data_IF_618914279200
#
_entry.id   IF_618914279200
#
_cell.length_a   1.000
_cell.length_b   1.000
_cell.length_c   1.000
_cell.angle_alpha   90.00
_cell.angle_beta   90.00
_cell.angle_gamma   90.00
#
_symmetry.space_group_name_H-M   'P 1'
#
loop_
_entity.id
_entity.type
_entity.pdbx_description
1 polymer ?
#
# COMPACT_ATOMS: atom_id res chain seq x y z
N UNK A 1 35.76 57.19 -58.30
CA UNK A 1 35.39 56.75 -57.33
C UNK A 1 34.58 56.02 -56.88
N UNK A 2 33.88 54.54 -57.45
CA UNK A 2 33.09 53.82 -57.20
C UNK A 2 32.70 53.08 -56.26
N UNK A 3 31.88 53.27 -55.75
CA UNK A 3 31.56 52.46 -53.96
C UNK A 3 30.57 51.45 -54.78
N UNK A 4 31.05 50.08 -54.53
CA UNK A 4 30.13 48.40 -55.07
C UNK A 4 29.45 48.68 -53.41
N UNK A 5 28.61 48.17 -53.49
CA UNK A 5 27.46 47.96 -52.28
C UNK A 5 27.01 46.67 -52.64
N UNK A 6 27.23 45.62 -51.34
CA UNK A 6 26.92 44.11 -51.40
C UNK A 6 25.70 44.08 -50.82
N UNK A 7 24.79 43.28 -51.34
CA UNK A 7 23.54 42.62 -50.46
C UNK A 7 24.23 41.71 -49.44
N UNK A 8 23.45 41.94 -48.56
CA UNK A 8 23.47 40.85 -47.27
C UNK A 8 22.16 40.03 -47.68
N UNK A 9 22.49 38.43 -47.76
CA UNK A 9 21.20 37.95 -47.76
C UNK A 9 21.47 37.09 -46.45
N UNK A 10 19.86 37.03 -45.98
CA UNK A 10 19.56 36.84 -44.47
C UNK A 10 19.10 35.65 -44.39
N UNK A 11 20.05 34.47 -44.46
CA UNK A 11 19.33 32.87 -44.38
C UNK A 11 18.28 32.79 -43.23
N UNK A 12 16.68 32.51 -43.43
CA UNK A 12 16.49 32.33 -42.29
C UNK A 12 16.50 30.71 -42.13
N UNK A 13 17.31 30.06 -40.96
CA UNK A 13 16.81 29.18 -40.80
C UNK A 13 15.69 28.71 -39.69
N UNK A 14 14.77 28.11 -40.82
CA UNK A 14 13.49 27.35 -40.01
C UNK A 14 13.87 26.59 -38.70
N UNK A 15 13.75 26.47 -37.69
CA UNK A 15 13.93 25.25 -36.57
C UNK A 15 12.46 24.57 -36.37
N UNK A 16 12.60 23.35 -37.18
CA UNK A 16 11.38 22.22 -37.23
C UNK A 16 11.44 21.37 -35.77
N UNK A 17 10.36 22.34 -35.12
CA UNK A 17 10.33 21.69 -34.00
C UNK A 17 9.59 20.24 -34.29
N UNK A 18 10.11 19.25 -33.97
CA UNK A 18 9.93 17.67 -34.23
C UNK A 18 9.19 17.64 -32.83
N UNK A 19 7.65 18.00 -32.40
CA UNK A 19 6.86 17.72 -31.89
C UNK A 19 6.85 15.99 -31.62
N UNK A 20 7.15 15.10 -30.72
CA UNK A 20 7.05 13.66 -30.53
C UNK A 20 6.19 13.82 -29.50
N UNK A 21 4.70 13.17 -30.40
CA UNK A 21 3.74 12.93 -29.64
C UNK A 21 3.37 11.91 -28.79
N UNK A 22 4.18 11.91 -27.54
CA UNK A 22 3.85 10.66 -26.79
C UNK A 22 2.49 10.01 -26.67
N UNK A 23 2.55 8.83 -27.53
CA UNK A 23 1.24 8.48 -27.36
C UNK A 23 0.58 8.03 -26.26
N UNK A 24 -0.75 9.00 -25.94
CA UNK A 24 -1.61 8.82 -24.48
C UNK A 24 -2.40 6.85 -24.95
N UNK A 25 -1.83 6.01 -23.72
CA UNK A 25 -2.41 5.02 -23.51
C UNK A 25 -3.84 5.44 -22.68
N UNK A 26 -4.58 5.23 -24.28
CA UNK A 26 -6.03 5.95 -23.83
C UNK A 26 -6.66 4.74 -24.20
N UNK A 27 -6.10 3.23 -24.37
CA UNK A 27 -6.64 1.97 -24.15
C UNK A 27 -7.24 1.42 -22.81
N UNK A 28 -8.45 1.10 -22.84
CA UNK A 28 -9.13 0.66 -21.81
C UNK A 28 -8.17 -0.81 -20.88
N UNK A 29 -7.33 -0.58 -20.17
CA UNK A 29 -6.64 -1.73 -19.66
C UNK A 29 -7.27 -2.54 -19.64
N UNK A 30 -6.92 -4.19 -19.93
CA UNK A 30 -8.06 -4.97 -19.03
C UNK A 30 -8.16 -4.61 -17.69
N UNK A 31 -9.15 -5.45 -16.66
CA UNK A 31 -9.11 -5.31 -15.38
C UNK A 31 -8.12 -6.17 -15.08
N UNK A 32 -7.64 -5.27 -14.17
CA UNK A 32 -6.49 -5.94 -13.11
C UNK A 32 -7.50 -7.56 -12.48
N UNK A 33 -6.22 -8.34 -12.82
CA UNK A 33 -6.34 -9.67 -11.95
C UNK A 33 -6.46 -9.43 -10.74
N UNK A 34 -7.40 -10.12 -10.04
CA UNK A 34 -8.05 -10.24 -8.51
C UNK A 34 -5.99 -10.07 -7.55
N UNK A 35 -6.31 -8.96 -6.78
CA UNK A 35 -4.38 -9.14 -5.92
C UNK A 35 -4.46 -10.32 -4.75
N UNK A 36 -3.39 -11.35 -5.21
CA UNK A 36 -3.14 -12.13 -4.22
C UNK A 36 -1.73 -11.55 -3.29
N UNK A 37 -2.21 -10.56 -2.73
CA UNK A 37 -1.45 -9.67 -2.32
C UNK A 37 -0.82 -10.17 -0.92
N UNK A 38 0.81 -9.92 -0.55
CA UNK A 38 1.69 -10.36 0.48
C UNK A 38 3.07 -8.36 0.46
N UNK A 39 2.31 -7.93 1.53
CA UNK A 39 3.17 -6.95 1.78
C UNK A 39 4.89 -7.52 2.38
N UNK A 40 5.81 -7.40 1.53
CA UNK A 40 6.88 -7.31 1.90
C UNK A 40 7.64 -5.97 2.82
N UNK A 41 7.37 -6.66 4.35
CA UNK A 41 8.02 -5.74 5.38
C UNK A 41 9.10 -5.50 5.53
N UNK A 42 10.00 -4.77 6.23
CA UNK A 42 11.46 -4.55 6.56
C UNK A 42 11.57 -4.41 7.59
N UNK A 43 12.89 -4.59 8.54
CA UNK A 43 13.08 -4.23 10.19
C UNK A 43 14.00 -3.27 10.19
N UNK A 44 14.09 -2.62 8.91
CA UNK A 44 15.04 -1.36 8.89
C UNK A 44 14.39 -0.24 8.19
N UNK A 45 14.92 0.33 7.57
CA UNK A 45 14.12 1.70 6.60
C UNK A 45 14.04 0.66 4.86
N UNK A 46 14.18 -0.43 4.94
CA UNK A 46 13.88 -1.40 3.48
C UNK A 46 15.34 -1.51 3.16
N UNK A 47 16.42 -0.79 3.27
CA UNK A 47 17.65 -1.35 3.04
C UNK A 47 17.46 -3.35 2.71
N UNK A 48 17.01 -4.02 3.33
CA UNK A 48 16.87 -5.52 2.72
C UNK A 48 16.45 -5.71 1.94
N UNK A 49 15.31 -4.99 1.25
CA UNK A 49 14.78 -5.15 -0.53
C UNK A 49 15.41 -5.36 -1.49
N UNK A 50 16.33 -4.67 -1.31
CA UNK A 50 17.82 -4.35 -2.64
C UNK A 50 18.71 -5.84 -2.23
N UNK A 51 18.44 -6.45 -1.10
CA UNK A 51 19.26 -7.73 -1.28
C UNK A 51 18.98 -9.13 -1.62
N UNK A 52 19.95 -10.42 -1.68
CA UNK A 52 19.47 -11.20 -2.57
C UNK A 52 18.33 -12.10 -1.69
N UNK A 53 18.12 -11.94 -0.38
CA UNK A 53 17.31 -12.41 0.41
C UNK A 53 15.78 -12.09 -0.03
N UNK A 54 15.78 -10.91 -0.80
CA UNK A 54 14.44 -10.50 -1.24
C UNK A 54 14.01 -10.83 -2.41
N UNK A 55 14.80 -11.79 -3.21
CA UNK A 55 15.08 -12.13 -4.76
C UNK A 55 14.36 -13.74 -3.50
N UNK A 56 15.21 -14.45 -2.92
CA UNK A 56 14.45 -15.52 -2.49
C UNK A 56 13.25 -15.37 -1.97
N UNK A 57 12.81 -14.20 -1.12
CA UNK A 57 11.38 -14.19 -0.90
C UNK A 57 10.02 -13.92 -1.81
N UNK A 58 10.40 -13.30 -2.77
CA UNK A 58 10.02 -13.48 -3.67
C UNK A 58 9.46 -14.67 -5.10
N UNK A 59 10.77 -15.84 -4.86
CA UNK A 59 10.34 -16.73 -5.35
C UNK A 59 9.86 -17.90 -4.82
N UNK A 60 9.70 -17.35 -3.29
CA UNK A 60 9.05 -18.53 -2.49
C UNK A 60 7.40 -18.02 -2.80
N UNK A 61 7.30 -16.55 -2.10
CA UNK A 61 6.11 -16.33 -2.34
C UNK A 61 5.14 -16.43 -3.80
N UNK A 62 5.39 -16.29 -5.10
CA UNK A 62 5.59 -16.70 -6.22
C UNK A 62 5.17 -18.08 -6.42
N UNK A 63 5.98 -19.17 -5.83
CA UNK A 63 5.65 -20.77 -5.53
C UNK A 63 4.37 -21.22 -4.73
N UNK A 64 3.66 -20.27 -3.64
CA UNK A 64 2.87 -20.41 -2.96
C UNK A 64 1.34 -19.61 -4.03
N UNK A 65 1.65 -19.25 -5.20
CA UNK A 65 0.86 -18.69 -5.73
C UNK A 65 0.03 -17.21 -5.28
N UNK A 66 1.19 -16.71 -4.55
CA UNK A 66 0.83 -15.07 -4.47
C UNK A 66 1.57 -14.36 -6.14
N UNK A 67 0.39 -13.60 -6.33
CA UNK A 67 0.78 -12.51 -8.07
C UNK A 67 1.06 -11.12 -7.57
N UNK A 68 1.03 -10.93 -6.03
CA UNK A 68 1.66 -9.18 -5.92
C UNK A 68 2.12 -8.72 -4.89
N UNK A 69 2.75 -8.15 -4.77
CA UNK A 69 3.76 -7.69 -3.26
C UNK A 69 3.01 -6.41 -2.97
N UNK A 70 3.21 -6.08 -1.89
CA UNK A 70 3.34 -4.62 -1.60
C UNK A 70 4.73 -4.00 -0.95
N UNK A 71 5.44 -2.83 -0.86
CA UNK A 71 6.34 -2.52 -0.05
C UNK A 71 6.26 -0.77 0.57
N UNK A 72 6.44 -0.94 1.53
CA UNK A 72 6.32 0.70 2.78
C UNK A 72 7.08 1.14 2.69
N UNK A 73 7.98 1.91 1.82
CA UNK A 73 9.06 3.26 1.90
C UNK A 73 8.36 3.81 3.08
N UNK A 74 9.71 4.57 4.10
CA UNK A 74 9.07 5.44 4.81
C UNK A 74 9.38 7.10 4.61
N UNK A 75 9.10 7.79 5.31
CA UNK A 75 9.16 9.47 5.83
C UNK A 75 9.06 9.23 7.19
N UNK A 76 9.65 9.83 8.04
CA UNK A 76 9.69 10.55 9.59
C UNK A 76 8.56 11.18 9.95
N UNK A 77 7.85 11.37 10.43
CA UNK A 77 7.05 12.39 11.05
C UNK A 77 7.58 13.36 12.18
N UNK A 78 7.84 14.37 12.65
CA UNK A 78 8.00 15.70 13.67
C UNK A 78 6.72 15.53 14.55
N UNK A 79 7.00 16.26 15.55
CA UNK A 79 5.67 16.28 16.64
C UNK A 79 5.43 18.06 16.18
N UNK A 80 5.98 18.89 15.40
CA UNK A 80 5.30 20.16 14.65
C UNK A 80 5.04 19.92 13.60
N UNK A 81 4.69 18.87 13.04
CA UNK A 81 4.31 18.49 11.83
C UNK A 81 5.06 18.28 10.72
N UNK A 82 6.46 18.57 10.64
CA UNK A 82 7.68 18.51 9.56
C UNK A 82 7.84 16.75 9.12
N UNK A 83 7.54 16.36 8.05
CA UNK A 83 7.77 15.54 6.89
C UNK A 83 9.10 15.13 6.70
N UNK A 84 10.34 14.30 7.41
CA UNK A 84 11.48 14.25 7.22
C UNK A 84 11.39 12.88 6.26
N UNK A 85 11.54 13.35 4.95
CA UNK A 85 11.91 12.20 4.13
C UNK A 85 13.78 12.03 3.14
N UNK A 86 14.12 10.83 3.24
CA UNK A 86 15.63 10.91 3.20
C UNK A 86 16.61 11.75 4.71
N UNK A 87 17.44 10.64 5.33
CA UNK A 87 18.29 11.29 6.10
C UNK A 87 19.33 11.89 5.34
N UNK A 88 19.61 12.13 3.81
CA UNK A 88 20.49 12.49 3.51
C UNK A 88 20.22 13.22 1.48
N UNK A 89 20.15 14.31 1.14
CA UNK A 89 20.06 14.65 0.07
C UNK A 89 20.64 13.61 -0.78
N UNK A 90 20.27 13.06 -1.80
CA UNK A 90 20.97 12.03 -2.76
C UNK A 90 21.45 10.64 -2.55
N UNK A 91 20.18 10.45 -1.52
CA UNK A 91 20.03 8.97 -0.52
C UNK A 91 19.61 8.17 -2.37
N UNK A 92 20.14 6.91 -2.47
CA UNK A 92 19.93 6.18 -3.52
C UNK A 92 18.48 5.92 -3.16
N UNK A 93 16.91 5.61 -4.15
CA UNK A 93 16.18 5.09 -3.95
C UNK A 93 16.09 3.21 -4.24
N UNK A 94 17.36 3.28 -4.81
CA UNK A 94 17.28 1.62 -5.36
C UNK A 94 16.78 0.43 -4.19
N UNK A 95 16.77 0.47 -2.89
CA UNK A 95 15.91 -0.22 -2.08
C UNK A 95 14.20 -0.40 -1.74
N UNK A 96 13.82 0.70 -3.11
CA UNK A 96 12.53 0.80 -3.22
C UNK A 96 12.27 0.82 -4.60
N UNK A 97 13.00 1.02 -5.99
CA UNK A 97 13.19 0.54 -7.19
C UNK A 97 13.32 -0.84 -7.65
N UNK A 98 14.53 -1.66 -6.97
CA UNK A 98 14.80 -3.15 -7.22
C UNK A 98 14.05 -4.10 -6.73
N UNK A 99 13.28 -3.92 -5.70
CA UNK A 99 11.88 -5.13 -5.34
C UNK A 99 10.80 -5.22 -5.99
N UNK A 100 10.44 -3.46 -6.77
CA UNK A 100 9.43 -3.87 -7.70
C UNK A 100 9.67 -4.39 -9.54
N UNK A 101 10.86 -4.00 -9.39
CA UNK A 101 11.46 -4.56 -11.04
C UNK A 101 11.51 -6.30 -11.04
N UNK A 102 12.17 -6.57 -9.47
CA UNK A 102 12.22 -7.96 -9.21
C UNK A 102 10.87 -8.78 -9.33
N UNK A 103 9.75 -8.27 -8.59
CA UNK A 103 8.35 -8.63 -8.72
C UNK A 103 7.96 -8.57 -10.21
N UNK A 104 8.17 -7.72 -11.08
CA UNK A 104 8.17 -7.45 -12.39
C UNK A 104 8.74 -8.83 -13.25
N UNK A 105 9.45 -8.77 -13.43
CA UNK A 105 10.26 -9.88 -13.91
C UNK A 105 9.88 -11.24 -13.57
N UNK A 106 9.53 -11.52 -12.58
CA UNK A 106 8.62 -12.64 -11.90
C UNK A 106 6.89 -12.94 -12.13
N UNK A 107 6.17 -11.70 -12.80
CA UNK A 107 4.81 -11.81 -13.22
C UNK A 107 4.36 -11.42 -11.89
N UNK A 108 4.93 -10.66 -11.18
CA UNK A 108 4.20 -10.18 -10.36
C UNK A 108 3.13 -8.95 -10.33
N UNK A 109 2.33 -8.35 -9.85
CA UNK A 109 2.21 -7.28 -9.88
C UNK A 109 2.78 -5.96 -8.70
N UNK A 110 2.39 -5.18 -8.44
CA UNK A 110 3.25 -4.38 -7.16
C UNK A 110 2.27 -2.90 -6.22
N UNK A 111 2.26 -3.13 -5.30
CA UNK A 111 1.78 -1.89 -4.80
C UNK A 111 2.69 -1.11 -3.83
N UNK A 112 3.15 0.15 -4.28
CA UNK A 112 3.64 0.78 -2.98
C UNK A 112 2.76 1.50 -2.42
N UNK A 113 3.04 1.34 -1.42
CA UNK A 113 2.31 2.00 0.11
C UNK A 113 3.35 2.82 1.09
N UNK A 114 3.37 3.84 0.56
CA UNK A 114 4.51 4.23 1.83
C UNK A 114 3.56 4.62 2.98
N UNK A 115 4.53 5.01 3.92
CA UNK A 115 4.39 4.69 5.28
C UNK A 115 5.10 6.25 6.34
N UNK A 116 4.10 7.08 6.78
CA UNK A 116 4.96 7.44 8.16
C UNK A 116 5.42 7.20 9.05
N UNK A 117 7.13 6.91 9.37
CA UNK A 117 7.52 6.69 10.97
C UNK A 117 7.21 7.86 12.17
N UNK A 118 6.67 6.95 13.28
CA UNK A 118 5.99 7.87 13.91
C UNK A 118 6.95 7.45 15.10
N UNK A 119 8.46 6.62 14.87
CA UNK A 119 9.13 6.18 16.15
C UNK A 119 9.98 7.59 16.28
N UNK A 120 9.99 7.20 17.81
CA UNK A 120 11.08 8.64 18.41
C UNK A 120 10.25 9.65 18.90
N UNK A 121 8.46 9.57 18.57
CA UNK A 121 7.85 10.86 18.82
C UNK A 121 6.88 10.56 19.89
N UNK A 122 6.35 11.45 20.05
CA UNK A 122 4.47 11.41 21.23
C UNK A 122 3.66 10.13 20.63
N UNK A 123 3.50 10.31 19.32
CA UNK A 123 2.68 9.50 18.64
C UNK A 123 2.99 7.67 18.86
N UNK A 124 1.96 7.09 19.19
CA UNK A 124 1.49 5.91 19.20
C UNK A 124 1.86 4.62 18.20
N UNK A 125 0.99 5.50 17.46
CA UNK A 125 0.27 5.10 16.12
C UNK A 125 0.34 6.11 15.00
N UNK A 126 0.12 5.94 13.73
CA UNK A 126 0.32 6.69 12.56
C UNK A 126 -1.57 7.45 12.97
N UNK A 127 -2.28 7.23 13.30
CA UNK A 127 -3.95 7.71 13.47
C UNK A 127 -3.74 8.16 15.03
N UNK A 128 -2.73 8.50 15.55
CA UNK A 128 -2.64 9.66 16.64
C UNK A 128 -1.97 10.75 15.81
N UNK A 129 -1.63 10.26 14.67
CA UNK A 129 -0.79 12.07 14.46
C UNK A 129 -1.62 13.20 14.18
N UNK A 130 -1.54 14.36 15.40
CA UNK A 130 -2.60 15.15 15.33
C UNK A 130 -1.49 16.46 16.20
N UNK A 131 -1.99 17.89 15.26
CA UNK A 131 -1.49 18.65 15.70
C UNK A 131 -2.39 20.06 16.41
N UNK A 132 -1.97 20.83 16.88
CA UNK A 132 -2.74 21.76 18.29
C UNK A 132 -2.80 23.07 16.92
N UNK A 133 -2.08 23.34 15.93
CA UNK A 133 -2.82 24.58 14.97
C UNK A 133 -2.41 24.70 14.11
N UNK A 134 -3.49 25.34 13.18
CA UNK A 134 -3.32 25.61 12.13
C UNK A 134 -2.09 25.27 10.98
N UNK A 135 -0.84 26.45 11.76
CA UNK A 135 0.42 26.09 10.79
C UNK A 135 0.51 24.59 10.55
N UNK A 136 1.08 23.92 11.88
CA UNK A 136 1.76 22.86 12.13
C UNK A 136 0.52 21.56 11.10
N UNK A 137 -0.48 21.42 11.32
CA UNK A 137 -1.51 21.30 10.03
C UNK A 137 -1.08 21.18 8.53
N UNK A 138 -0.55 22.87 8.11
CA UNK A 138 -0.46 23.16 6.79
C UNK A 138 0.97 23.00 6.42
N UNK A 139 1.83 22.75 7.47
CA UNK A 139 3.65 22.22 7.44
C UNK A 139 3.19 20.78 7.28
N UNK A 140 2.32 20.10 7.62
CA UNK A 140 2.49 18.43 7.16
C UNK A 140 1.91 18.45 5.93
N UNK A 141 0.40 18.81 5.34
CA UNK A 141 0.30 18.23 4.60
C UNK A 141 0.59 19.04 3.27
N UNK A 142 1.65 20.04 3.30
CA UNK A 142 2.58 20.54 2.36
C UNK A 142 3.66 20.03 2.22
N UNK A 143 4.62 19.47 2.98
CA UNK A 143 5.93 18.44 3.26
C UNK A 143 4.98 16.73 2.66
N UNK A 144 4.28 16.52 3.43
CA UNK A 144 3.80 15.30 3.01
C UNK A 144 3.27 15.13 1.41
N UNK A 145 2.51 16.32 0.88
CA UNK A 145 2.51 16.27 -0.88
C UNK A 145 3.58 16.18 -1.15
N UNK A 146 4.63 16.71 -0.71
CA UNK A 146 5.84 16.78 -1.86
C UNK A 146 6.89 15.59 -1.59
N UNK A 147 6.59 14.51 -0.46
CA UNK A 147 7.20 13.39 -0.28
C UNK A 147 6.52 12.55 -1.50
N UNK A 148 5.09 12.62 -0.90
CA UNK A 148 4.16 11.17 -1.82
C UNK A 148 4.19 11.84 -2.67
N UNK A 149 4.33 13.18 -3.70
CA UNK A 149 4.07 12.94 -5.39
C UNK A 149 5.66 12.44 -5.73
N UNK A 150 7.08 13.04 -4.98
CA UNK A 150 8.14 11.94 -4.91
C UNK A 150 7.95 10.26 -5.72
N UNK A 151 7.31 9.88 -4.07
CA UNK A 151 7.03 8.04 -4.48
C UNK A 151 6.02 7.56 -5.89
N UNK A 152 4.90 8.48 -6.31
CA UNK A 152 4.20 8.31 -6.82
C UNK A 152 4.88 8.23 -8.09
N UNK A 153 6.19 9.07 -8.50
CA UNK A 153 6.82 9.43 -9.59
C UNK A 153 8.06 7.93 -9.67
N UNK A 154 8.29 7.70 -8.75
CA UNK A 154 8.71 6.30 -8.80
C UNK A 154 8.06 4.96 -8.62
N UNK A 155 7.05 4.70 -8.37
CA UNK A 155 5.99 4.33 -8.78
C UNK A 155 5.51 3.67 -10.39
N UNK A 156 5.52 5.08 -11.31
CA UNK A 156 5.12 5.64 -12.01
C UNK A 156 6.49 4.82 -13.21
N UNK A 157 7.86 5.34 -12.40
CA UNK A 157 8.83 4.94 -13.35
C UNK A 157 9.04 3.11 -13.26
N UNK A 158 8.60 2.99 -12.43
CA UNK A 158 8.86 1.36 -11.59
C UNK A 158 7.14 0.71 -12.18
N UNK A 159 6.65 0.97 -12.99
CA UNK A 159 5.64 0.84 -13.58
C UNK A 159 4.48 0.09 -12.83
N UNK A 160 4.59 0.86 -11.44
CA UNK A 160 3.26 -0.43 -10.14
C UNK A 160 2.31 -0.17 -10.45
N UNK A 161 1.03 -1.30 -9.95
CA UNK A 161 -0.11 -1.50 -10.48
C UNK A 161 -0.92 -0.57 -9.78
N UNK A 162 -0.36 -0.76 -8.31
CA UNK A 162 -1.36 0.25 -7.02
C UNK A 162 -0.51 1.14 -6.34
N UNK A 163 -1.05 2.18 -5.88
CA UNK A 163 -0.48 3.76 -5.28
C UNK A 163 -1.26 3.68 -4.15
N UNK A 164 -0.82 3.91 -3.06
CA UNK A 164 -2.03 4.31 -1.80
C UNK A 164 -1.13 5.49 -1.48
N UNK A 165 -2.32 6.78 -1.53
CA UNK A 165 -1.91 7.82 -1.20
C UNK A 165 -1.87 8.43 0.06
N UNK A 166 -1.79 7.20 1.33
CA UNK A 166 -2.06 7.24 2.99
C UNK A 166 -2.90 6.48 3.39
N UNK A 167 -2.37 6.41 4.96
CA UNK A 167 -2.56 4.67 5.41
C UNK A 167 -2.60 5.22 6.90
N UNK A 168 -3.87 5.06 7.50
CA UNK A 168 -3.86 5.23 8.96
C UNK A 168 -4.26 6.63 9.51
N UNK A 169 -4.61 7.62 9.03
CA UNK A 169 -4.46 9.34 8.98
C UNK A 169 -6.04 9.37 9.95
N UNK A 170 -6.50 8.73 10.64
CA UNK A 170 -7.73 9.06 11.31
C UNK A 170 -8.02 10.20 11.87
N UNK A 171 -6.91 10.97 12.34
CA UNK A 171 -7.35 12.51 12.84
C UNK A 171 -7.02 13.24 11.37
N UNK A 172 -6.43 13.15 10.38
CA UNK A 172 -5.71 13.82 8.98
C UNK A 172 -7.04 13.43 8.48
N UNK A 173 -7.49 12.45 8.20
CA UNK A 173 -8.55 12.18 7.43
C UNK A 173 -9.48 13.19 7.12
N UNK A 174 -10.22 13.67 8.13
CA UNK A 174 -11.07 14.64 8.21
C UNK A 174 -11.00 16.04 7.02
N UNK A 175 -9.59 16.34 6.71
CA UNK A 175 -9.35 17.47 5.70
C UNK A 175 -9.38 16.93 4.27
N UNK A 176 -10.72 16.90 4.22
CA UNK A 176 -10.98 16.67 2.71
C UNK A 176 -10.14 17.18 1.61
N UNK A 177 -9.94 18.29 1.48
CA UNK A 177 -9.70 19.25 0.48
C UNK A 177 -7.82 19.00 0.48
N UNK A 178 -7.47 18.94 1.32
CA UNK A 178 -5.86 18.87 1.42
C UNK A 178 -5.92 16.90 0.78
N UNK A 179 -6.58 16.16 0.90
CA UNK A 179 -6.46 14.89 0.54
C UNK A 179 -6.99 15.43 -0.88
N UNK A 180 -7.54 15.89 -1.38
CA UNK A 180 -8.05 16.11 -2.81
C UNK A 180 -7.29 16.40 -3.56
N UNK A 181 -6.13 17.50 -2.66
CA UNK A 181 -4.89 18.42 -3.43
C UNK A 181 -3.76 17.22 -3.51
N UNK A 182 -3.38 16.75 -2.58
CA UNK A 182 -2.65 15.40 -2.83
C UNK A 182 -3.00 14.21 -3.82
N UNK A 183 -4.38 14.05 -3.92
CA UNK A 183 -4.75 12.76 -4.86
C UNK A 183 -4.68 13.91 -6.46
N UNK A 184 -5.08 14.95 -6.32
CA UNK A 184 -4.78 15.37 -7.67
C UNK A 184 -3.05 15.48 -7.93
N UNK A 185 -2.46 15.86 -7.26
CA UNK A 185 -1.08 16.05 -7.17
C UNK A 185 -0.38 14.56 -8.10
N UNK A 186 -0.59 13.79 -7.03
CA UNK A 186 -0.38 11.88 -7.46
C UNK A 186 -0.63 11.71 -8.92
N UNK A 187 -1.98 12.22 -8.63
CA UNK A 187 -2.46 11.38 -10.34
C UNK A 187 -1.76 12.36 -11.54
N UNK A 188 -1.38 13.87 -11.41
CA UNK A 188 -0.49 14.61 -12.75
C UNK A 188 0.91 13.75 -12.86
N UNK A 189 1.30 12.62 -11.56
CA UNK A 189 2.89 11.90 -12.51
C UNK A 189 2.58 10.53 -12.07
N UNK A 190 1.22 10.11 -11.47
CA UNK A 190 1.14 8.56 -11.74
C UNK A 190 -0.30 8.05 -12.62
N UNK A 191 -0.25 7.18 -13.15
CA UNK A 191 -1.19 6.90 -14.25
C UNK A 191 -1.86 5.79 -13.59
N UNK A 192 -1.17 4.71 -12.87
CA UNK A 192 -1.93 3.37 -12.64
C UNK A 192 -2.87 3.59 -11.46
N UNK A 193 -3.33 2.84 -10.50
CA UNK A 193 -4.74 2.45 -9.58
C UNK A 193 -4.06 3.11 -8.56
N UNK A 194 -4.87 4.22 -7.76
CA UNK A 194 -4.42 4.89 -6.95
C UNK A 194 -5.74 5.06 -5.57
N UNK A 195 -5.19 4.19 -4.09
CA UNK A 195 -5.75 4.08 -3.41
C UNK A 195 -5.43 4.92 -1.94
N UNK A 196 -6.38 5.39 -0.79
CA UNK A 196 -6.22 5.47 0.77
C UNK A 196 -6.64 4.02 1.40
N UNK A 197 -5.73 3.44 2.36
CA UNK A 197 -6.10 2.44 3.68
C UNK A 197 -6.45 3.02 5.20
N UNK A 198 -7.65 3.01 4.69
CA UNK A 198 -8.09 3.86 5.72
C UNK A 198 -8.81 2.31 7.10
N UNK A 199 -8.32 3.05 8.24
CA UNK A 199 -8.68 2.01 9.57
C UNK A 199 -10.09 1.37 9.45
N UNK A 200 -10.46 0.06 9.72
CA UNK A 200 -11.59 -0.63 9.34
C UNK A 200 -12.49 -0.38 9.80
N UNK A 201 -12.76 0.95 10.81
CA UNK A 201 -13.63 1.24 11.70
C UNK A 201 -14.25 2.84 11.22
N UNK A 202 -13.19 3.43 10.27
CA UNK A 202 -13.12 4.62 9.43
C UNK A 202 -13.45 4.79 8.38
N UNK A 203 -13.06 3.45 7.63
CA UNK A 203 -13.48 3.50 5.99
C UNK A 203 -14.89 4.48 5.65
N UNK A 204 -16.06 4.03 6.02
CA UNK A 204 -16.84 4.97 6.16
C UNK A 204 -17.27 6.74 6.30
N UNK A 205 -16.18 7.19 6.98
CA UNK A 205 -16.07 8.61 6.83
C UNK A 205 -14.74 9.50 6.36
N UNK A 206 -14.33 8.69 5.41
CA UNK A 206 -12.99 9.16 4.37
C UNK A 206 -14.50 9.61 3.45
N UNK A 207 -14.51 10.78 2.89
CA UNK A 207 -15.00 11.70 2.06
C UNK A 207 -14.61 11.89 0.30
N UNK A 208 -13.12 11.66 0.36
CA UNK A 208 -12.56 11.51 -1.06
C UNK A 208 -12.56 10.01 -2.06
N UNK A 209 -13.35 9.29 -1.53
CA UNK A 209 -13.15 8.05 -2.26
C UNK A 209 -13.72 8.36 -3.59
N UNK A 210 -14.07 8.94 -4.01
CA UNK A 210 -15.02 9.75 -5.79
C UNK A 210 -13.57 9.71 -6.39
N UNK A 211 -12.19 10.26 -5.59
CA UNK A 211 -11.14 10.83 -6.53
C UNK A 211 -10.47 9.02 -6.65
N UNK A 212 -10.62 8.69 -5.87
CA UNK A 212 -9.67 6.89 -5.97
C UNK A 212 -10.35 5.85 -6.62
N UNK A 213 -9.42 4.79 -7.04
CA UNK A 213 -9.60 4.11 -7.84
C UNK A 213 -10.36 2.90 -6.84
N UNK A 214 -10.06 2.33 -5.45
CA UNK A 214 -10.72 1.33 -4.61
C UNK A 214 -10.90 2.44 -2.91
N UNK A 215 -11.89 1.55 -2.67
CA UNK A 215 -12.28 1.34 -1.51
C UNK A 215 -10.42 0.70 -0.70
N UNK A 216 -9.77 1.47 0.01
CA UNK A 216 -8.87 0.99 0.45
C UNK A 216 -8.83 1.00 1.98
N UNK A 217 -8.83 -0.52 2.45
CA UNK A 217 -9.23 -0.55 4.67
C UNK A 217 -8.02 -1.56 4.65
N UNK A 218 -7.97 -1.18 6.02
CA UNK A 218 -6.63 -2.29 6.51
C UNK A 218 -7.87 -3.15 7.53
N UNK A 219 -7.95 -4.16 6.79
CA UNK A 219 -9.12 -5.15 7.24
C UNK A 219 -8.67 -6.03 8.64
N UNK A 220 -8.06 -5.27 9.79
CA UNK A 220 -8.33 -5.79 11.33
C UNK A 220 -10.02 -6.05 12.00
N UNK A 221 -10.82 -6.38 11.13
CA UNK A 221 -11.90 -6.54 11.72
C UNK A 221 -12.51 -7.39 12.96
N UNK A 222 -12.64 -6.93 14.29
CA UNK A 222 -13.13 -7.87 15.07
C UNK A 222 -14.17 -8.73 14.87
N UNK A 223 -13.94 -10.07 14.59
CA UNK A 223 -15.12 -10.89 14.26
C UNK A 223 -15.60 -11.66 15.24
N UNK A 224 -15.45 -11.66 16.19
CA UNK A 224 -15.99 -12.25 17.71
C UNK A 224 -15.86 -12.10 19.16
N UNK A 225 -16.70 -12.23 19.80
CA UNK A 225 -16.08 -11.91 21.55
C UNK A 225 -15.73 -13.40 22.00
N UNK A 226 -16.06 -14.39 21.43
CA UNK A 226 -15.60 -15.52 21.95
C UNK A 226 -14.11 -16.05 21.66
N UNK A 227 -13.39 -16.32 22.91
CA UNK A 227 -11.78 -16.57 23.36
C UNK A 227 -11.17 -17.54 22.50
N UNK A 228 -12.13 -18.70 21.72
CA UNK A 228 -11.85 -19.82 21.10
C UNK A 228 -12.94 -19.96 20.20
N UNK A 229 -13.02 -18.98 19.08
CA UNK A 229 -13.99 -19.15 17.85
C UNK A 229 -13.60 -20.31 16.87
N UNK A 230 -14.97 -20.84 16.71
CA UNK A 230 -14.92 -22.09 15.80
C UNK A 230 -14.50 -21.76 14.33
N UNK A 231 -14.50 -22.68 13.44
CA UNK A 231 -14.25 -21.54 12.25
C UNK A 231 -15.42 -21.35 11.24
N UNK A 232 -17.00 -22.34 11.92
CA UNK A 232 -17.91 -21.75 11.13
C UNK A 232 -18.64 -20.30 12.02
N UNK A 233 -18.00 -19.67 13.15
CA UNK A 233 -18.51 -18.54 13.77
C UNK A 233 -17.76 -17.68 13.31
N UNK A 234 -15.66 -17.54 12.68
CA UNK A 234 -15.33 -17.00 12.25
C UNK A 234 -15.91 -16.55 10.78
N UNK A 235 -16.46 -17.30 9.93
CA UNK A 235 -17.20 -17.65 8.26
C UNK A 235 -18.32 -16.86 8.80
N UNK A 236 -19.24 -17.02 9.79
CA UNK A 236 -20.16 -16.31 9.80
C UNK A 236 -20.02 -14.68 10.28
N UNK A 237 -19.09 -14.57 10.76
CA UNK A 237 -18.52 -13.10 10.85
C UNK A 237 -18.34 -12.26 10.24
N UNK A 238 -17.53 -13.12 9.18
CA UNK A 238 -16.88 -12.59 7.59
C UNK A 238 -17.98 -12.50 6.92
N UNK A 239 -19.09 -13.29 6.94
CA UNK A 239 -20.12 -13.24 5.81
C UNK A 239 -20.94 -12.11 6.03
N UNK A 240 -21.13 -11.76 7.25
CA UNK A 240 -22.04 -10.40 7.72
C UNK A 240 -21.10 -8.97 7.43
N UNK A 241 -20.06 -8.66 7.50
CA UNK A 241 -19.14 -8.27 7.36
C UNK A 241 -18.95 -8.12 6.01
N UNK A 242 -18.83 -8.81 5.14
CA UNK A 242 -18.74 -8.85 3.58
C UNK A 242 -20.49 -8.02 3.18
N UNK A 243 -21.07 -8.21 3.63
CA UNK A 243 -22.38 -7.76 3.52
C UNK A 243 -22.74 -6.69 4.24
N UNK A 244 -21.96 -6.02 4.71
CA UNK A 244 -21.86 -4.52 4.85
C UNK A 244 -20.88 -3.91 3.90
N UNK A 245 -19.86 -4.01 3.92
CA UNK A 245 -18.24 -4.01 2.83
C UNK A 245 -19.45 -3.52 1.09
N UNK A 246 -19.85 -5.17 0.92
CA UNK A 246 -20.49 -4.80 -0.08
C UNK A 246 -21.71 -4.15 -0.65
N UNK A 247 -22.93 -3.53 0.90
CA UNK A 247 -23.25 -2.41 0.12
C UNK A 247 -22.78 -0.96 0.14
N UNK A 248 -21.38 -0.95 0.86
CA UNK A 248 -20.37 0.00 0.69
C UNK A 248 -20.33 0.61 -0.39
N UNK A 249 -19.47 -0.92 -0.87
CA UNK A 249 -19.15 -0.41 -2.18
C UNK A 249 -19.89 -0.31 -3.45
N UNK A 250 -21.13 -0.57 -3.44
CA UNK A 250 -22.11 -0.45 -4.63
C UNK A 250 -22.59 1.08 -3.96
N UNK A 251 -23.10 1.45 -2.98
CA UNK A 251 -22.95 2.78 -2.76
C UNK A 251 -21.98 4.11 -3.48
N UNK A 252 -20.85 3.21 -3.82
CA UNK A 252 -19.63 4.43 -4.15
C UNK A 252 -19.06 3.80 -5.23
N UNK A 253 -19.81 2.91 -5.51
CA UNK A 253 -19.70 2.36 -7.02
C UNK A 253 -17.83 2.01 -7.54
N UNK A 254 -17.10 1.83 -6.18
CA UNK A 254 -15.89 0.96 -6.05
C UNK A 254 -15.93 -0.24 -5.07
N UNK A 255 -14.84 -1.06 -6.27
CA UNK A 255 -14.13 -2.21 -5.13
C UNK A 255 -13.69 -1.82 -3.82
N UNK A 256 -13.71 -2.73 -3.30
CA UNK A 256 -12.79 -2.72 -2.31
C UNK A 256 -11.40 -3.28 -2.48
N UNK A 257 -10.22 -2.49 -1.62
CA UNK A 257 -9.01 -3.29 -1.78
C UNK A 257 -8.47 -3.60 -0.44
N UNK A 258 -8.68 -4.76 0.10
CA UNK A 258 -7.96 -4.84 1.74
C UNK A 258 -6.09 -4.16 1.78
N UNK A 259 -6.01 -3.18 2.12
CA UNK A 259 -4.40 -2.53 1.97
C UNK A 259 -3.19 -3.52 2.59
N UNK A 260 -4.08 -3.62 3.73
CA UNK A 260 -3.93 -4.65 4.68
C UNK A 260 -4.78 -5.80 5.29
N UNK A 261 -3.94 -6.89 5.41
CA UNK A 261 -5.06 -7.60 6.59
C UNK A 261 -4.32 -8.55 7.23
N UNK A 262 -4.35 -9.52 8.45
CA UNK A 262 -3.40 -9.96 9.24
C UNK A 262 -3.85 -10.67 10.74
N UNK A 263 -3.29 -11.61 11.36
CA UNK A 263 -3.62 -11.87 12.25
C UNK A 263 -2.28 -12.03 12.71
N UNK A 264 -1.69 -11.73 14.00
CA UNK A 264 -0.89 -12.30 15.44
C UNK A 264 -1.28 -13.74 15.55
N UNK A 265 -0.19 -14.71 16.06
CA UNK A 265 -0.46 -15.50 16.43
C UNK A 265 -0.73 -15.26 18.28
N UNK A 266 -2.06 -15.19 18.19
CA UNK A 266 -2.67 -14.46 19.56
C UNK A 266 -3.91 -15.53 19.81
N UNK A 267 -4.14 -15.77 20.84
CA UNK A 267 -5.36 -15.99 21.77
C UNK A 267 -6.89 -15.15 21.27
N UNK A 268 -6.43 -13.86 21.16
CA UNK A 268 -6.57 -12.41 20.68
C UNK A 268 -6.87 -12.08 19.34
N UNK A 269 -6.51 -13.27 18.15
CA UNK A 269 -6.55 -12.95 17.03
C UNK A 269 -7.88 -12.67 16.20
N UNK A 270 -8.82 -13.26 16.40
CA UNK A 270 -10.24 -12.90 16.61
C UNK A 270 -10.94 -11.88 16.73
N UNK A 271 -10.60 -11.52 18.20
CA UNK A 271 -11.57 -10.36 18.65
C UNK A 271 -10.85 -9.38 18.61
N UNK A 272 -9.02 -9.15 18.35
CA UNK A 272 -8.20 -7.63 18.67
C UNK A 272 -7.51 -8.11 17.52
N UNK A 273 -7.83 -7.93 16.01
CA UNK A 273 -6.57 -8.56 14.85
C UNK A 273 -5.69 -7.58 14.96
N UNK A 274 -5.65 -6.15 15.56
CA UNK A 274 -4.82 -5.02 15.66
C UNK A 274 -3.96 -5.39 16.27
N UNK A 275 -4.15 -6.16 17.64
CA UNK A 275 -2.90 -6.17 19.08
C UNK A 275 -1.97 -6.73 18.29
N UNK A 276 -0.78 -6.20 19.49
CA UNK A 276 1.02 -6.80 18.93
C UNK A 276 0.86 -7.86 19.84
N UNK A 277 0.43 -8.46 20.94
CA UNK A 277 0.52 -9.07 21.36
C UNK A 277 0.25 -10.38 20.96
N UNK A 278 1.51 -11.62 21.21
CA UNK A 278 0.91 -13.04 20.74
C UNK A 278 1.06 -13.81 21.96
N UNK A 279 0.62 -15.02 21.63
CA UNK A 279 0.60 -16.47 22.16
C UNK A 279 -0.79 -16.29 23.09
N UNK A 280 -0.83 -17.41 23.71
CA UNK A 280 -2.30 -17.56 24.87
C UNK A 280 -2.68 -18.72 24.44
N UNK A 281 -3.68 -19.49 25.12
CA UNK A 281 -4.19 -20.21 24.97
C UNK A 281 -4.91 -20.36 23.12
N UNK A 282 -4.23 -21.73 22.44
CA UNK A 282 -4.67 -21.79 20.89
C UNK A 282 -4.59 -20.89 19.78
N UNK A 283 -3.10 -20.24 20.43
CA UNK A 283 -3.14 -19.05 19.13
C UNK A 283 -2.86 -19.31 18.20
N UNK A 284 -1.95 -20.57 17.89
CA UNK A 284 -1.77 -21.00 16.33
C UNK A 284 -3.15 -21.44 16.11
N UNK A 285 -3.66 -22.76 16.42
CA UNK A 285 -4.90 -22.59 15.74
C UNK A 285 -6.18 -21.64 16.08
N UNK A 286 -6.36 -20.53 16.36
CA UNK A 286 -7.25 -19.17 16.18
C UNK A 286 -6.66 -18.30 14.99
N UNK A 287 -5.32 -18.35 14.79
CA UNK A 287 -4.71 -17.29 13.80
C UNK A 287 -4.76 -18.32 12.39
N UNK A 288 -4.42 -19.72 12.54
CA UNK A 288 -4.67 -20.46 11.04
C UNK A 288 -5.94 -20.41 10.91
N UNK A 289 -7.01 -20.59 11.57
CA UNK A 289 -8.76 -20.57 11.45
C UNK A 289 -8.98 -19.19 10.64
N UNK A 290 -8.53 -18.07 11.48
CA UNK A 290 -8.80 -16.80 10.72
C UNK A 290 -8.10 -16.50 9.32
N UNK A 291 -6.81 -16.94 9.50
CA UNK A 291 -6.12 -16.49 7.94
C UNK A 291 -6.88 -17.82 6.97
N UNK A 292 -7.34 -18.78 7.18
CA UNK A 292 -7.74 -19.99 6.15
C UNK A 292 -8.93 -19.28 5.45
N UNK A 293 -9.59 -19.03 6.54
CA UNK A 293 -11.15 -18.33 5.78
C UNK A 293 -11.30 -17.41 5.18
N UNK A 294 -10.01 -16.07 6.05
CA UNK A 294 -10.33 -15.03 5.11
C UNK A 294 -9.47 -15.10 3.54
N UNK A 295 -8.57 -15.50 3.41
CA UNK A 295 -8.26 -16.27 2.20
C UNK A 295 -8.87 -16.67 1.30
N UNK A 296 -10.01 -17.22 1.09
CA UNK A 296 -10.91 -17.47 0.20
C UNK A 296 -11.91 -16.36 0.01
N UNK A 297 -11.73 -15.51 0.94
CA UNK A 297 -12.94 -14.29 0.84
C UNK A 297 -12.88 -13.79 -0.90
N UNK A 298 -11.56 -13.26 -1.37
CA UNK A 298 -12.11 -12.48 -3.08
C UNK A 298 -12.82 -13.29 -3.84
N UNK A 299 -12.54 -15.25 -3.85
CA UNK A 299 -13.19 -16.08 -4.56
C UNK A 299 -14.86 -15.90 -4.34
N UNK A 300 -15.28 -15.58 -3.02
CA UNK A 300 -16.90 -15.93 -3.23
C UNK A 300 -17.46 -14.07 -3.03
N UNK A 301 -16.67 -12.95 -3.06
CA UNK A 301 -16.74 -11.72 -3.28
C UNK A 301 -16.30 -10.74 -4.19
N UNK A 302 -17.06 -10.99 -5.13
CA UNK A 302 -16.45 -9.80 -6.41
C UNK A 302 -16.21 -8.47 -5.86
N UNK A 303 -16.77 -8.00 -5.08
CA UNK A 303 -16.76 -6.85 -4.64
C UNK A 303 -15.36 -6.29 -3.85
N UNK A 304 -14.52 -7.57 -3.81
CA UNK A 304 -13.30 -7.23 -3.22
C UNK A 304 -12.56 -7.42 -4.50
N UNK A 305 -11.45 -6.51 -5.17
CA UNK A 305 -10.43 -6.37 -5.75
C UNK A 305 -9.08 -7.54 -5.32
N UNK A 306 -9.07 -7.61 -3.88
CA UNK A 306 -8.20 -8.25 -3.73
C UNK A 306 -7.88 -7.80 -2.36
N UNK A 307 -6.64 -8.57 -1.80
CA UNK A 307 -5.99 -8.25 -0.53
C UNK A 307 -4.25 -8.33 -0.56
N UNK A 308 -3.80 -7.45 0.51
CA UNK A 308 -1.98 -7.68 0.83
C UNK A 308 -2.28 -7.80 2.17
N UNK A 309 -1.69 -9.10 2.76
CA UNK A 309 -1.29 -10.02 4.02
C UNK A 309 -0.26 -9.15 4.27
N UNK A 310 -0.21 -8.78 5.84
CA UNK A 310 0.66 -8.49 6.77
C UNK A 310 0.79 -9.50 7.57
N UNK A 311 2.25 -9.81 7.35
CA UNK A 311 3.51 -9.57 7.05
C UNK A 311 4.28 -10.50 6.36
N UNK A 312 4.99 -10.63 5.61
CA UNK A 312 6.49 -11.39 5.22
C UNK A 312 7.44 -10.41 5.31
N UNK A 313 8.59 -11.51 5.59
CA UNK A 313 9.88 -10.58 5.89
C UNK A 313 11.19 -11.01 4.84
N UNK A 314 11.58 -10.70 4.14
CA UNK A 314 13.03 -10.77 3.42
C UNK A 314 13.90 -11.70 4.68
N UNK A 315 14.65 -12.89 4.73
CA UNK A 315 15.23 -13.86 5.70
C UNK A 315 16.50 -12.83 5.64
N UNK A 316 16.51 -12.10 6.76
CA UNK A 316 18.11 -11.51 7.21
C UNK A 316 17.63 -11.90 9.01
N UNK A 317 18.38 -12.53 9.25
CA UNK A 317 18.80 -12.98 10.89
C UNK A 317 18.94 -11.90 11.74
N UNK A 318 17.48 -11.21 11.66
CA UNK A 318 17.41 -10.16 13.32
C UNK A 318 16.11 -10.11 13.82
N UNK A 319 15.86 -10.45 15.20
CA UNK A 319 14.66 -10.60 15.95
C UNK A 319 13.75 -11.73 15.85
N UNK A 320 13.70 -12.73 16.62
CA UNK A 320 13.05 -13.88 16.82
C UNK A 320 11.51 -13.63 17.37
N UNK A 321 11.19 -12.21 17.34
CA UNK A 321 9.86 -11.63 18.00
C UNK A 321 8.74 -10.79 16.42
N UNK A 322 8.89 -11.38 15.70
CA UNK A 322 8.32 -10.66 14.69
C UNK A 322 6.52 -11.24 14.81
N UNK A 323 6.19 -9.92 14.82
CA UNK A 323 4.17 -9.76 14.89
C UNK A 323 3.70 -10.50 13.32
N UNK A 324 2.56 -10.92 12.97
CA UNK A 324 2.15 -11.01 11.87
C UNK A 324 2.97 -11.94 10.84
N UNK A 325 4.06 -12.27 10.94
CA UNK A 325 4.68 -13.09 10.46
C UNK A 325 3.65 -14.44 9.61
N UNK A 326 3.86 -14.54 7.97
CA UNK A 326 3.34 -15.53 7.88
C UNK A 326 3.65 -16.71 7.03
N UNK A 327 5.60 -16.52 7.52
CA UNK A 327 6.44 -17.69 6.97
C UNK A 327 6.61 -19.04 7.71
N UNK A 328 5.34 -19.27 8.32
CA UNK A 328 5.32 -20.59 8.89
C UNK A 328 4.82 -21.62 8.39
N UNK A 329 5.04 -22.39 8.46
CA UNK A 329 4.91 -24.28 7.76
C UNK A 329 3.46 -24.63 7.49
N UNK A 330 2.30 -24.14 8.87
CA UNK A 330 0.97 -24.19 8.24
C UNK A 330 0.68 -22.92 7.54
N UNK A 331 0.96 -21.73 7.95
CA UNK A 331 0.16 -20.85 6.89
C UNK A 331 0.97 -20.36 5.96
N UNK A 332 2.35 -21.27 5.05
CA UNK A 332 2.54 -21.00 3.92
C UNK A 332 1.23 -22.59 3.41
N UNK A 333 1.46 -23.59 3.76
CA UNK A 333 0.11 -24.20 3.71
C UNK A 333 -1.27 -23.88 3.07
N UNK A 334 -1.79 -22.87 3.90
CA UNK A 334 -3.13 -22.46 3.57
C UNK A 334 -2.69 -21.12 2.60
N UNK A 335 -1.98 -20.96 2.43
CA UNK A 335 -1.66 -19.73 1.52
C UNK A 335 -1.46 -20.62 0.08
N UNK A 336 -0.96 -21.27 0.06
CA UNK A 336 -0.57 -22.72 -1.40
C UNK A 336 -2.36 -22.92 -1.76
N UNK A 337 -3.01 -23.74 -0.89
CA UNK A 337 -4.43 -24.17 -0.76
C UNK A 337 -5.12 -23.04 -1.52
N UNK A 338 -5.30 -21.95 -1.26
CA UNK A 338 -6.23 -21.48 -1.60
C UNK A 338 -5.77 -20.31 -2.95
N UNK A 339 -4.64 -20.23 -3.13
CA UNK A 339 -3.81 -19.06 -4.10
C UNK A 339 -3.11 -19.94 -5.47
N UNK A 340 -2.57 -21.37 -5.21
CA UNK A 340 -1.81 -21.91 -5.83
C UNK A 340 -2.73 -22.84 -6.82
N UNK A 341 -2.48 -22.36 -8.05
CA UNK A 341 -3.31 -22.96 -8.81
C UNK A 341 -2.83 -24.54 -9.89
#
# INVERSE_FOLDING_TARGET
>A
MKRLLWPSAFALSGLLLISAAIPSRAGQSAPLPLFKGVTVSCQTWGIEWQMPEMETALDELKSLGVNSIAIHPYAQIREDGHVISGRRSGASTTHITTPLRWAHERGMSTMLIPHIAYWGTKFLWRGEINFATPEEWNTFFDEYETWIVQMAALAEAEHAEVFCVGLEYSYAQKYDEHWRKIIAAVRAVYHGKVTYGANWNEYAEVKFWDALDYIGVLAYFPLTKTADPSAPEIAAAWEKRCAELERFSKQNGKQFLFTEIGYNESSRAATEPWAFKTGGEHATEIQARCIDIALGLPAKHPFLAGMYWWKWLPEIPHHEQENYRLQTAPIKALIAKHWKE
#
